data_IF_936733261496
#
_entry.id   IF_936733261496
#
_cell.length_a   1.000
_cell.length_b   1.000
_cell.length_c   1.000
_cell.angle_alpha   90.00
_cell.angle_beta   90.00
_cell.angle_gamma   90.00
#
_symmetry.space_group_name_H-M   'P 1'
#
loop_
_entity.id
_entity.type
_entity.pdbx_description
1 polymer ?
#
# COMPACT_ATOMS: atom_id res chain seq x y z
N UNK A 1 9.50 60.61 22.20
CA UNK A 1 7.82 59.79 21.00
C UNK A 1 8.44 59.97 19.29
N UNK A 2 9.14 58.51 18.54
CA UNK A 2 8.00 56.92 19.32
C UNK A 2 9.44 55.93 19.87
N UNK A 3 8.67 55.08 19.67
CA UNK A 3 9.21 53.57 19.87
C UNK A 3 10.01 52.61 19.00
N UNK A 4 10.99 52.04 19.04
CA UNK A 4 11.53 51.65 18.35
C UNK A 4 12.30 50.00 19.41
N UNK A 5 11.62 49.58 20.17
CA UNK A 5 12.04 48.39 21.05
C UNK A 5 11.67 47.35 20.97
N UNK A 6 10.55 46.77 20.16
CA UNK A 6 10.30 45.18 20.59
C UNK A 6 10.26 44.32 19.19
N UNK A 7 11.10 45.17 17.92
CA UNK A 7 10.98 43.88 17.16
C UNK A 7 12.31 42.42 17.33
N UNK A 8 13.23 42.63 18.18
CA UNK A 8 14.12 41.54 18.50
C UNK A 8 13.65 40.26 19.51
N UNK A 9 12.66 40.59 20.23
CA UNK A 9 12.31 39.23 20.95
C UNK A 9 10.84 38.54 19.79
N UNK A 10 10.61 39.09 19.21
CA UNK A 10 9.32 37.91 18.30
C UNK A 10 10.12 36.70 17.29
N UNK A 11 10.94 37.68 16.88
CA UNK A 11 11.99 36.81 16.20
C UNK A 11 13.14 35.85 16.44
N UNK A 12 13.63 35.49 17.81
CA UNK A 12 14.05 34.90 18.64
C UNK A 12 12.75 33.94 19.36
N UNK A 13 11.58 34.32 19.52
CA UNK A 13 10.63 33.30 19.94
C UNK A 13 9.98 32.46 19.13
N UNK A 14 10.49 32.88 18.19
CA UNK A 14 9.65 32.39 16.67
C UNK A 14 10.26 31.11 16.03
N UNK A 15 11.54 31.32 16.52
CA UNK A 15 12.92 30.75 16.23
C UNK A 15 12.78 29.26 16.94
N UNK A 16 12.62 29.59 17.97
CA UNK A 16 12.55 28.29 19.17
C UNK A 16 11.10 27.99 19.37
N UNK A 17 10.24 28.52 18.94
CA UNK A 17 9.06 27.66 19.14
C UNK A 17 9.12 26.85 17.25
N UNK A 18 9.68 27.34 16.24
CA UNK A 18 9.60 26.44 15.12
C UNK A 18 10.54 25.11 15.57
N UNK A 19 11.90 25.63 16.12
CA UNK A 19 12.38 24.29 16.72
C UNK A 19 11.88 22.87 17.76
N UNK A 20 10.56 23.74 18.01
CA UNK A 20 10.09 22.61 19.03
C UNK A 20 8.73 22.21 18.06
N UNK A 21 8.07 22.76 17.12
CA UNK A 21 7.49 22.15 16.32
C UNK A 21 8.30 21.09 15.55
N UNK A 22 9.85 21.36 14.86
CA UNK A 22 10.35 20.20 14.21
C UNK A 22 10.87 19.22 14.93
N UNK A 23 11.01 19.46 16.37
CA UNK A 23 11.14 18.32 17.20
C UNK A 23 10.30 17.49 17.75
N UNK A 24 9.18 17.84 17.87
CA UNK A 24 7.90 17.32 18.32
C UNK A 24 7.03 16.43 16.83
N UNK A 25 7.33 17.01 15.47
CA UNK A 25 7.15 16.53 14.31
C UNK A 25 7.95 15.59 14.02
N UNK A 26 9.41 15.57 14.15
CA UNK A 26 9.97 14.47 14.05
C UNK A 26 9.75 13.55 15.00
N UNK A 27 9.72 13.55 16.43
CA UNK A 27 9.36 12.66 17.51
C UNK A 27 8.16 11.99 17.21
N UNK A 28 6.79 12.79 16.83
CA UNK A 28 6.19 12.08 16.15
C UNK A 28 5.78 11.28 15.23
N UNK A 29 6.64 11.24 14.23
CA UNK A 29 7.55 10.55 12.49
C UNK A 29 7.68 9.22 13.37
N UNK A 30 9.07 9.61 14.15
CA UNK A 30 9.72 8.66 15.38
C UNK A 30 8.99 7.40 15.41
N UNK A 31 8.27 7.91 16.30
CA UNK A 31 7.20 6.89 17.47
C UNK A 31 6.55 6.44 16.52
N UNK A 32 5.63 7.14 15.18
CA UNK A 32 5.18 6.22 14.03
C UNK A 32 5.40 5.32 13.51
N UNK A 33 7.15 5.47 13.17
CA UNK A 33 7.73 4.35 12.98
C UNK A 33 8.10 3.68 13.55
N UNK A 34 8.49 3.41 14.97
CA UNK A 34 8.54 2.42 16.06
C UNK A 34 7.23 1.85 15.76
N UNK A 35 6.07 2.56 16.17
CA UNK A 35 4.61 1.71 16.00
C UNK A 35 4.42 1.04 14.95
N UNK A 36 5.00 1.52 13.77
CA UNK A 36 4.49 0.73 12.30
C UNK A 36 5.45 -0.16 11.67
N UNK A 37 6.58 -0.82 12.66
CA UNK A 37 7.95 -1.62 12.34
C UNK A 37 7.64 -2.41 12.81
N UNK A 38 7.03 -3.18 12.42
CA UNK A 38 6.69 -4.71 12.51
C UNK A 38 8.04 -5.23 12.97
N UNK A 39 8.85 -5.90 14.29
CA UNK A 39 9.79 -6.44 14.35
C UNK A 39 10.19 -6.75 13.43
N UNK A 40 11.32 -6.99 12.74
CA UNK A 40 11.86 -8.20 11.76
C UNK A 40 11.60 -9.64 12.20
N UNK A 41 11.41 -10.16 12.78
CA UNK A 41 11.42 -11.53 13.35
C UNK A 41 10.14 -11.75 12.95
N UNK A 42 9.02 -10.68 13.21
CA UNK A 42 7.68 -10.81 13.06
C UNK A 42 7.38 -11.10 11.53
N UNK A 43 7.92 -9.87 10.98
CA UNK A 43 7.79 -9.34 9.30
C UNK A 43 8.07 -11.21 8.75
N UNK A 44 9.74 -11.45 9.06
CA UNK A 44 9.67 -12.71 8.73
C UNK A 44 8.79 -13.76 8.89
N UNK A 45 8.14 -14.13 9.88
CA UNK A 45 7.05 -14.86 10.23
C UNK A 45 5.63 -14.71 9.62
N UNK A 46 5.22 -13.83 9.84
CA UNK A 46 4.31 -13.38 8.85
C UNK A 46 4.89 -13.88 7.29
N UNK A 47 6.19 -13.37 7.02
CA UNK A 47 6.07 -14.13 5.71
C UNK A 47 6.04 -15.11 5.36
N UNK A 48 6.97 -15.66 6.14
CA UNK A 48 6.62 -17.55 6.18
C UNK A 48 5.20 -18.35 6.37
N UNK A 49 4.47 -17.80 7.15
CA UNK A 49 3.36 -17.89 7.20
C UNK A 49 2.34 -17.75 5.36
N UNK A 50 3.12 -16.51 5.13
CA UNK A 50 2.16 -16.17 3.85
C UNK A 50 2.70 -17.00 2.67
N UNK A 51 3.91 -17.23 2.71
CA UNK A 51 4.24 -18.66 1.62
C UNK A 51 4.22 -20.05 2.15
N UNK A 52 4.31 -20.02 3.40
CA UNK A 52 3.71 -21.29 3.37
C UNK A 52 1.90 -21.90 3.02
N UNK A 53 0.81 -20.81 3.37
CA UNK A 53 -0.25 -20.31 3.11
C UNK A 53 -0.46 -20.78 1.44
N UNK A 54 -1.53 -21.79 1.20
CA UNK A 54 -2.04 -21.71 -0.01
C UNK A 54 -2.84 -20.78 -0.20
N UNK A 55 -3.09 -20.74 -1.49
CA UNK A 55 -4.20 -19.77 -2.19
C UNK A 55 -5.34 -19.06 -1.34
N UNK A 56 -6.22 -20.32 -0.61
CA UNK A 56 -7.66 -20.40 0.30
C UNK A 56 -6.97 -19.72 1.99
N UNK A 57 -6.22 -20.48 2.58
CA UNK A 57 -5.65 -20.04 3.35
C UNK A 57 -4.95 -18.13 3.65
N UNK A 58 -4.63 -17.98 2.47
CA UNK A 58 -4.29 -16.07 1.86
C UNK A 58 -5.10 -15.39 2.47
N UNK A 59 -6.40 -15.99 1.72
CA UNK A 59 -8.07 -14.97 2.12
C UNK A 59 -8.19 -15.00 3.35
N UNK A 60 -7.70 -15.72 4.30
CA UNK A 60 -8.22 -15.91 5.86
C UNK A 60 -7.52 -14.31 6.30
N UNK A 61 -6.22 -14.44 5.91
CA UNK A 61 -5.03 -13.43 5.97
C UNK A 61 -4.83 -11.96 5.48
N UNK A 62 -5.81 -11.93 4.72
CA UNK A 62 -5.90 -10.81 3.72
C UNK A 62 -6.31 -9.52 4.48
N UNK A 63 -5.61 -8.57 4.99
CA UNK A 63 -6.22 -7.25 5.94
C UNK A 63 -7.66 -6.81 4.45
N UNK A 64 -7.75 -7.02 3.53
CA UNK A 64 -8.49 -6.41 2.54
C UNK A 64 -9.15 -7.13 2.52
N UNK A 65 -9.63 -8.23 2.51
CA UNK A 65 -10.63 -9.13 1.61
C UNK A 65 -12.42 -8.66 1.87
N UNK A 66 -12.29 -7.89 2.95
CA UNK A 66 -13.73 -7.34 3.23
C UNK A 66 -14.04 -5.78 2.39
N UNK A 67 -13.12 -5.60 1.88
CA UNK A 67 -12.82 -3.84 1.38
C UNK A 67 -13.43 -4.71 -0.29
N UNK A 68 -12.90 -5.20 -0.70
CA UNK A 68 -13.42 -5.37 -2.26
C UNK A 68 -13.28 -6.94 -2.46
N UNK A 69 -14.82 -7.43 -2.32
CA UNK A 69 -15.24 -9.12 -2.70
C UNK A 69 -15.08 -9.45 -3.94
N UNK A 70 -15.32 -8.67 -4.84
CA UNK A 70 -15.74 -9.04 -6.46
C UNK A 70 -13.82 -9.16 -6.73
N UNK A 71 -13.16 -8.16 -6.53
CA UNK A 71 -11.45 -8.61 -7.12
C UNK A 71 -11.16 -9.43 -6.32
N UNK A 72 -10.92 -9.87 -5.65
CA UNK A 72 -10.56 -11.26 -4.43
C UNK A 72 -11.00 -12.34 -5.11
N UNK A 73 -12.22 -12.38 -5.15
CA UNK A 73 -13.18 -13.42 -5.80
C UNK A 73 -12.51 -13.95 -7.35
N UNK A 74 -12.61 -12.93 -8.06
CA UNK A 74 -11.78 -12.93 -9.25
C UNK A 74 -10.39 -13.03 -9.75
N UNK A 75 -9.73 -12.73 -8.31
CA UNK A 75 -7.76 -13.04 -8.61
C UNK A 75 -8.13 -14.29 -7.99
N UNK A 76 -8.56 -15.12 -6.93
CA UNK A 76 -8.91 -16.10 -6.77
C UNK A 76 -9.00 -17.77 -8.34
N UNK A 77 -10.20 -17.02 -9.00
CA UNK A 77 -10.20 -17.87 -9.93
C UNK A 77 -9.60 -17.91 -10.89
N UNK A 78 -9.32 -16.89 -11.26
CA UNK A 78 -7.93 -16.74 -11.61
C UNK A 78 -6.58 -17.24 -11.81
N UNK A 79 -6.06 -17.15 -10.19
CA UNK A 79 -5.51 -17.86 -9.35
C UNK A 79 -5.01 -19.47 -9.20
N UNK A 80 -6.20 -19.97 -9.63
CA UNK A 80 -6.23 -21.28 -9.89
C UNK A 80 -5.80 -22.43 -11.26
N UNK A 81 -6.56 -21.19 -12.12
CA UNK A 81 -6.19 -21.74 -13.75
C UNK A 81 -5.03 -21.27 -14.47
N UNK A 82 -3.72 -20.38 -13.24
CA UNK A 82 -2.78 -20.20 -13.89
C UNK A 82 -1.56 -20.81 -13.39
N UNK A 83 -0.24 -21.09 -13.94
CA UNK A 83 0.59 -21.79 -13.60
C UNK A 83 1.31 -20.88 -12.70
N UNK A 84 2.58 -21.07 -11.80
CA UNK A 84 3.16 -20.61 -11.31
C UNK A 84 3.86 -19.23 -11.08
N UNK A 85 4.52 -19.16 -12.79
CA UNK A 85 5.34 -18.43 -13.29
C UNK A 85 4.53 -17.32 -14.53
N UNK A 86 3.01 -17.64 -14.02
CA UNK A 86 2.38 -17.06 -15.30
C UNK A 86 1.80 -15.35 -14.63
N UNK A 87 2.51 -14.08 -14.82
CA UNK A 87 2.01 -12.77 -14.51
C UNK A 87 0.77 -12.68 -15.00
N UNK A 88 0.38 -11.39 -14.43
CA UNK A 88 -1.13 -11.27 -14.28
C UNK A 88 -1.29 -9.63 -14.55
N UNK A 89 -2.23 -8.76 -15.41
CA UNK A 89 -2.65 -8.00 -15.74
C UNK A 89 -3.82 -7.54 -15.15
N UNK A 90 -3.72 -6.42 -14.44
CA UNK A 90 -4.81 -5.56 -13.95
C UNK A 90 -5.34 -4.36 -14.38
N UNK A 91 -6.96 -4.59 -15.32
CA UNK A 91 -6.83 -3.61 -15.59
C UNK A 91 -8.31 -2.54 -14.94
N UNK A 92 -7.91 -1.43 -14.75
CA UNK A 92 -8.73 -0.94 -13.84
C UNK A 92 -9.49 0.17 -14.82
N UNK A 93 -10.64 1.11 -14.51
CA UNK A 93 -11.16 2.02 -15.32
C UNK A 93 -10.29 3.29 -15.45
N UNK A 94 -10.39 4.00 -16.84
CA UNK A 94 -9.83 5.12 -16.41
C UNK A 94 -10.54 6.35 -15.61
N UNK A 95 -9.32 7.16 -15.54
CA UNK A 95 -9.77 7.97 -14.38
C UNK A 95 -10.11 7.24 -13.10
N UNK A 96 -9.86 6.24 -12.41
CA UNK A 96 -9.08 6.03 -11.14
C UNK A 96 -7.85 6.26 -10.19
N UNK A 97 -8.94 6.77 -9.10
CA UNK A 97 -7.82 7.79 -8.38
C UNK A 97 -6.36 6.99 -8.24
N UNK A 98 -5.28 7.43 -8.01
CA UNK A 98 -4.04 6.59 -8.15
C UNK A 98 -3.65 6.15 -7.26
N UNK A 99 -4.38 6.21 -5.98
CA UNK A 99 -4.84 5.47 -4.44
C UNK A 99 -5.03 4.56 -4.62
N UNK A 100 -6.85 4.42 -5.24
CA UNK A 100 -7.26 2.78 -5.86
C UNK A 100 -6.80 2.27 -6.37
N UNK A 101 -6.12 2.95 -7.16
CA UNK A 101 -5.50 2.44 -8.44
C UNK A 101 -3.91 1.29 -7.46
N UNK A 102 -3.43 1.58 -6.79
CA UNK A 102 -2.23 0.91 -6.00
C UNK A 102 -2.82 0.36 -4.92
N UNK A 103 -3.93 0.39 -3.93
CA UNK A 103 -4.82 -0.31 -3.14
C UNK A 103 -5.03 -1.72 -3.86
N UNK A 104 -5.75 -2.03 -4.73
CA UNK A 104 -6.07 -2.69 -6.01
C UNK A 104 -4.84 -3.45 -6.35
N UNK A 105 -4.21 -2.92 -6.74
CA UNK A 105 -2.91 -3.34 -7.31
C UNK A 105 -2.28 -4.14 -5.89
N UNK A 106 -2.10 -3.66 -5.04
CA UNK A 106 -1.83 -4.45 -3.31
C UNK A 106 -2.76 -5.66 -3.27
N UNK A 107 -3.99 -5.50 -3.37
CA UNK A 107 -4.46 -6.32 -2.95
C UNK A 107 -4.80 -7.32 -4.21
N UNK A 108 -5.02 -7.53 -5.24
CA UNK A 108 -4.40 -8.15 -6.37
C UNK A 108 -3.08 -9.34 -6.45
N UNK A 109 -1.78 -8.58 -5.93
CA UNK A 109 -0.61 -9.13 -6.05
C UNK A 109 -0.19 -10.22 -4.14
N UNK A 110 -1.02 -9.44 -3.41
CA UNK A 110 -1.13 -10.60 -2.33
C UNK A 110 -1.94 -11.82 -2.56
N UNK A 111 -2.93 -11.37 -3.21
CA UNK A 111 -3.77 -13.10 -3.34
C UNK A 111 -3.57 -13.77 -4.79
N UNK A 112 -2.51 -13.39 -5.36
CA UNK A 112 -1.95 -13.66 -7.05
C UNK A 112 0.09 -14.27 -6.82
N UNK A 113 0.09 -13.93 -5.12
CA UNK A 113 1.42 -14.25 -5.52
C UNK A 113 1.91 -15.79 -5.69
N UNK A 114 2.92 -16.26 -5.95
CA UNK A 114 3.82 -15.54 -6.29
C UNK A 114 4.16 -14.70 -7.52
N UNK A 115 2.73 -14.49 -8.34
CA UNK A 115 3.08 -14.03 -9.56
C UNK A 115 2.93 -12.62 -9.55
N UNK A 116 3.66 -11.94 -10.83
CA UNK A 116 3.76 -10.35 -10.52
C UNK A 116 2.24 -9.76 -11.02
N UNK A 117 1.79 -8.92 -10.39
CA UNK A 117 0.89 -8.02 -11.54
C UNK A 117 1.39 -6.41 -11.86
N UNK A 118 0.78 -6.49 -12.96
CA UNK A 118 0.86 -5.43 -13.94
C UNK A 118 -0.11 -4.24 -13.47
N UNK A 119 -0.39 -3.45 -13.86
CA UNK A 119 -1.51 -2.17 -13.62
C UNK A 119 -1.10 -1.17 -14.94
N UNK A 120 -2.66 -1.30 -15.29
CA UNK A 120 -3.21 -0.66 -16.84
C UNK A 120 -4.68 0.25 -16.57
N UNK A 121 -4.93 1.04 -17.46
CA UNK A 121 -6.25 1.63 -17.40
C UNK A 121 -6.90 1.36 -18.17
N UNK A 122 -8.08 1.47 -18.78
CA UNK A 122 -9.18 1.13 -19.44
C UNK A 122 -10.43 1.09 -19.49
N UNK A 123 -10.87 1.41 -20.71
CA UNK A 123 -12.86 0.96 -20.69
C UNK A 123 -13.45 -0.15 -20.13
N UNK A 124 -13.05 -0.41 -18.63
CA UNK A 124 -13.86 -1.67 -17.88
C UNK A 124 -14.54 -0.83 -16.74
N UNK A 125 -15.75 -1.58 -16.97
CA UNK A 125 -16.57 -0.52 -15.89
C UNK A 125 -16.45 -0.87 -14.30
N UNK A 126 -15.65 -2.05 -13.99
CA UNK A 126 -14.73 -2.11 -12.24
C UNK A 126 -13.43 -2.51 -12.01
N UNK A 127 -13.11 -3.24 -12.91
CA UNK A 127 -11.86 -4.05 -13.13
C UNK A 127 -12.01 -5.33 -13.98
N UNK A 128 -10.90 -5.41 -14.56
CA UNK A 128 -10.36 -7.11 -15.77
C UNK A 128 -9.35 -7.49 -14.92
N UNK A 129 -8.68 -8.55 -14.72
CA UNK A 129 -8.13 -9.37 -14.66
C UNK A 129 -7.84 -10.85 -15.50
N UNK A 130 -6.40 -10.58 -16.05
CA UNK A 130 -6.39 -11.66 -17.38
C UNK A 130 -4.67 -12.31 -17.21
N UNK A 131 -4.46 -13.04 -17.74
CA UNK A 131 -2.71 -13.32 -17.79
C UNK A 131 -2.03 -12.44 -18.29
N UNK A 132 -0.85 -11.84 -18.15
CA UNK A 132 -0.17 -11.46 -19.58
C UNK A 132 0.52 -12.76 -20.09
N UNK A 133 -0.49 -12.74 -21.12
CA UNK A 133 0.41 -13.78 -22.02
C UNK A 133 1.44 -13.11 -22.59
N UNK A 134 2.78 -13.90 -22.10
CA UNK A 134 4.04 -14.17 -23.18
C UNK A 134 3.10 -14.58 -24.33
N UNK A 135 4.08 -13.99 -25.11
CA UNK A 135 4.04 -14.50 -26.43
C UNK A 135 4.89 -15.75 -26.50
N UNK A 136 4.40 -16.84 -27.20
CA UNK A 136 5.63 -18.60 -27.25
C UNK A 136 6.92 -18.53 -27.27
#
# INVERSE_FOLDING_TARGET
MPLRGRAASGAGHRRVAASLLLAAGLGALAAQAVWRALPLPASLSAARRFWAANQTTRLLNVPFFSADRELSAAALRLGRTLGPEEDVLLVLPRGAPPEAVEESRRRAAYLLAPRRVAVSTGDVPAFRLSPVRGSP
#
